data_IF_608639497095
#
_entry.id   IF_608639497095
#
_cell.length_a   1.000
_cell.length_b   1.000
_cell.length_c   1.000
_cell.angle_alpha   90.00
_cell.angle_beta   90.00
_cell.angle_gamma   90.00
#
_symmetry.space_group_name_H-M   'P 1'
#
loop_
_entity.id
_entity.type
_entity.pdbx_description
1 polymer ?
#
# COMPACT_ATOMS: atom_id res chain seq x y z
N UNK A 1 2.85 -1.79 -10.66
CA UNK A 1 1.58 -1.70 -10.23
C UNK A 1 1.09 -3.48 -9.36
N UNK A 2 2.30 -3.95 -8.88
CA UNK A 2 2.47 -5.43 -8.12
C UNK A 2 1.66 -5.38 -6.89
N UNK A 3 2.48 -4.43 -6.41
CA UNK A 3 1.98 -4.36 -4.67
C UNK A 3 0.59 -3.71 -4.37
N UNK A 4 -0.15 -2.97 -5.73
CA UNK A 4 -1.84 -2.37 -4.96
C UNK A 4 -2.23 -3.99 -5.04
N UNK A 5 -1.80 -4.47 -6.16
CA UNK A 5 -2.78 -5.84 -6.08
C UNK A 5 -2.21 -6.73 -5.50
N UNK A 6 -1.51 -7.01 -4.64
CA UNK A 6 -0.83 -7.67 -3.20
C UNK A 6 -1.52 -7.47 -1.72
N UNK A 7 -1.66 -5.68 -1.70
CA UNK A 7 -2.48 -5.06 -1.26
C UNK A 7 -4.03 -5.57 -1.00
N UNK A 8 -4.28 -5.21 -2.04
CA UNK A 8 -6.06 -5.52 -2.79
C UNK A 8 -6.25 -7.24 -2.34
N UNK A 9 -5.05 -7.98 -2.74
CA UNK A 9 -5.89 -9.33 -2.55
C UNK A 9 -5.57 -9.83 -0.92
N UNK A 10 -4.75 -9.46 -0.08
CA UNK A 10 -4.84 -9.41 1.28
C UNK A 10 -5.61 -8.67 1.99
N UNK A 11 -6.58 -8.01 1.57
CA UNK A 11 -7.83 -7.40 2.13
C UNK A 11 -7.96 -5.96 2.16
N UNK A 12 -6.49 -5.18 1.85
CA UNK A 12 -6.37 -4.09 2.23
C UNK A 12 -7.56 -3.09 0.92
N UNK A 13 -8.09 -2.02 1.81
CA UNK A 13 -9.15 -1.56 1.06
C UNK A 13 -8.57 0.11 0.61
N UNK A 14 -8.43 0.56 0.17
CA UNK A 14 -8.46 1.95 -0.76
C UNK A 14 -9.38 2.82 0.20
N UNK A 15 -9.17 3.75 1.27
CA UNK A 15 -10.19 4.54 1.95
C UNK A 15 -10.13 5.80 1.76
N UNK A 16 -8.37 6.67 0.99
CA UNK A 16 -8.70 8.00 0.89
C UNK A 16 -7.90 8.19 -0.30
N UNK A 17 -7.82 8.89 -1.80
CA UNK A 17 -7.19 8.84 -2.57
C UNK A 17 -6.51 10.70 -3.05
N UNK A 18 -5.47 10.66 -2.56
CA UNK A 18 -5.31 12.17 -2.47
C UNK A 18 -3.79 12.30 -3.51
N UNK A 19 -4.31 12.91 -5.26
CA UNK A 19 -3.70 12.98 -5.95
C UNK A 19 -3.03 11.79 -6.51
N UNK A 20 -1.91 11.96 -6.27
CA UNK A 20 -1.02 10.34 -6.83
C UNK A 20 -0.82 9.41 -5.60
N UNK A 21 -1.15 9.78 -4.37
CA UNK A 21 -1.38 8.85 -3.12
C UNK A 21 -2.33 8.02 -2.51
N UNK A 22 -2.48 6.72 -2.76
CA UNK A 22 -3.46 5.59 -2.10
C UNK A 22 -3.20 5.48 -0.49
N UNK A 23 -4.37 5.73 0.31
CA UNK A 23 -4.32 5.36 1.22
C UNK A 23 -5.60 3.91 1.63
N UNK A 24 -5.09 3.03 1.90
CA UNK A 24 -5.03 1.77 2.48
C UNK A 24 -5.28 1.44 3.96
N UNK A 25 -6.47 1.03 4.16
CA UNK A 25 -7.13 0.74 5.77
C UNK A 25 -7.14 -0.96 5.56
N UNK A 26 -6.64 -1.29 6.63
CA UNK A 26 -7.13 -3.08 6.66
C UNK A 26 -7.73 -3.32 8.09
N UNK A 27 -8.83 -4.20 7.66
CA UNK A 27 -10.10 -4.39 8.65
C UNK A 27 -10.12 -5.20 9.62
N UNK A 28 -9.17 -5.74 9.38
CA UNK A 28 -8.39 -6.62 10.94
C UNK A 28 -7.54 -6.20 11.35
N UNK A 29 -6.87 -5.18 10.57
CA UNK A 29 -5.48 -4.61 10.93
C UNK A 29 -5.46 -3.20 11.18
N UNK A 30 -5.15 -2.62 12.56
CA UNK A 30 -5.28 -0.87 13.25
C UNK A 30 -4.02 -0.35 12.47
N UNK A 31 -3.85 -0.74 11.54
CA UNK A 31 -2.70 0.17 10.42
C UNK A 31 -3.24 0.83 8.94
N UNK A 32 -2.98 1.89 9.05
CA UNK A 32 -3.08 2.44 7.77
C UNK A 32 -1.89 2.38 7.12
N UNK A 33 -1.72 2.18 5.80
CA UNK A 33 -0.20 2.44 4.71
C UNK A 33 -0.96 3.35 3.93
N UNK A 34 0.02 4.39 3.28
CA UNK A 34 0.06 4.93 2.57
C UNK A 34 0.80 4.97 1.07
N UNK A 35 0.34 4.23 0.09
CA UNK A 35 0.78 3.99 -1.31
C UNK A 35 0.93 5.00 -2.44
N UNK A 36 2.31 5.58 -2.52
CA UNK A 36 1.97 6.54 -3.75
C UNK A 36 2.08 5.58 -5.38
N UNK A 37 1.46 6.28 -6.28
CA UNK A 37 1.05 6.01 -7.23
C UNK A 37 2.21 5.61 -8.36
N UNK A 38 2.59 4.71 -8.67
CA UNK A 38 3.92 4.63 -9.00
C UNK A 38 3.96 5.24 -10.28
N UNK A 39 4.40 6.47 -10.57
CA UNK A 39 4.43 7.05 -11.86
C UNK A 39 5.43 6.62 -13.04
N UNK A 40 6.35 6.08 -12.50
CA UNK A 40 7.40 4.88 -12.99
C UNK A 40 7.87 4.15 -13.32
N UNK A 41 8.55 4.30 -11.63
CA UNK A 41 8.82 2.59 -11.00
C UNK A 41 9.04 3.08 -8.78
N UNK A 42 8.62 2.53 -8.40
CA UNK A 42 8.66 2.53 -7.11
C UNK A 42 9.82 2.00 -6.62
N UNK A 43 11.20 2.79 -6.22
CA UNK A 43 12.15 1.72 -5.29
C UNK A 43 11.98 0.83 -4.46
N UNK A 44 12.41 -0.19 -4.42
CA UNK A 44 12.72 -1.26 -3.60
C UNK A 44 12.39 -1.00 -2.19
N UNK A 45 13.26 -0.26 -1.75
CA UNK A 45 13.18 0.49 -0.84
C UNK A 45 11.71 1.01 0.14
N UNK A 46 11.08 1.67 -1.00
CA UNK A 46 9.99 2.35 -0.69
C UNK A 46 8.65 0.98 -0.15
N UNK A 47 9.09 -0.12 -1.39
CA UNK A 47 7.72 -0.90 -1.32
C UNK A 47 8.52 -2.07 -0.75
N UNK A 48 9.44 -2.32 0.14
CA UNK A 48 10.05 -2.74 1.27
C UNK A 48 9.17 -2.55 2.25
N UNK A 49 9.46 -1.11 2.61
CA UNK A 49 9.06 -0.34 4.27
C UNK A 49 7.33 -0.22 4.28
N UNK A 50 6.79 -0.15 2.93
CA UNK A 50 5.46 -0.34 2.76
C UNK A 50 5.03 -1.76 3.03
N UNK A 51 5.72 -3.20 2.61
CA UNK A 51 5.18 -4.51 2.86
C UNK A 51 5.47 -4.61 4.43
N UNK A 52 6.20 -4.11 4.51
CA UNK A 52 7.05 -4.17 6.52
C UNK A 52 5.76 -3.23 7.23
N UNK A 53 5.87 -1.96 6.59
CA UNK A 53 4.35 -1.52 7.83
C UNK A 53 2.72 -2.36 7.56
N UNK A 54 2.82 -2.51 6.33
CA UNK A 54 1.66 -4.04 6.11
C UNK A 54 1.62 -5.05 6.43
N UNK A 55 2.86 -5.72 7.18
CA UNK A 55 2.88 -7.03 7.86
C UNK A 55 2.42 -7.89 6.90
N UNK A 56 2.93 -7.42 5.60
CA UNK A 56 3.03 -8.86 4.76
C UNK A 56 4.68 -9.21 4.25
N UNK A 57 5.80 -8.99 5.53
CA UNK A 57 6.86 -9.59 4.89
C UNK A 57 6.99 -9.73 6.77
#
# INVERSE_FOLDING_TARGET
>A
MALIRLLEREGWRVVRCQGSHLTYEHPSRAHIVTVPHPKKDLPMGTVRSIMNTARLL
#
